data_IF_379880839015
#
_entry.id   IF_379880839015
#
_cell.length_a   1.000
_cell.length_b   1.000
_cell.length_c   1.000
_cell.angle_alpha   90.00
_cell.angle_beta   90.00
_cell.angle_gamma   90.00
#
_symmetry.space_group_name_H-M   'P 1'
#
loop_
_entity.id
_entity.type
_entity.pdbx_description
1 polymer ?
#
# COMPACT_ATOMS: atom_id res chain seq x y z
N UNK A 1 -7.44 -4.08 -17.28
CA UNK A 1 -7.51 -3.53 -15.68
C UNK A 1 -7.01 -1.86 -15.94
N UNK A 2 -7.79 -1.26 -16.68
CA UNK A 2 -7.08 0.06 -16.13
C UNK A 2 -7.21 0.59 -14.63
N UNK A 3 -5.56 1.15 -13.99
CA UNK A 3 -5.73 1.87 -13.02
C UNK A 3 -5.30 3.51 -12.91
N UNK A 4 -6.23 4.07 -13.13
CA UNK A 4 -5.78 5.67 -13.34
C UNK A 4 -5.35 5.79 -11.41
N UNK A 5 -4.24 5.85 -11.29
CA UNK A 5 -3.92 6.34 -9.76
C UNK A 5 -3.61 7.77 -10.33
N UNK A 6 -4.27 8.63 -10.00
CA UNK A 6 -4.65 10.20 -9.93
C UNK A 6 -4.65 10.26 -8.43
N UNK A 7 -2.89 10.58 -7.98
CA UNK A 7 -2.23 11.35 -6.93
C UNK A 7 -2.67 12.93 -7.63
N UNK A 8 -3.60 13.62 -7.72
CA UNK A 8 -3.59 14.61 -8.15
C UNK A 8 -3.14 15.36 -7.11
N UNK A 9 -2.04 16.29 -7.05
CA UNK A 9 -1.67 17.14 -6.02
C UNK A 9 -2.28 18.62 -6.53
N UNK A 10 -3.73 18.32 -7.35
CA UNK A 10 -4.94 19.07 -7.77
C UNK A 10 -5.56 19.36 -6.50
N UNK A 11 -5.88 20.37 -5.46
CA UNK A 11 -7.29 21.22 -5.30
C UNK A 11 -8.10 20.82 -5.92
N UNK A 12 -9.17 19.99 -5.27
CA UNK A 12 -10.23 20.04 -5.85
C UNK A 12 -11.23 19.20 -4.69
N UNK A 13 -11.51 20.31 -4.18
CA UNK A 13 -12.97 20.76 -3.29
C UNK A 13 -14.13 19.87 -3.54
N UNK A 14 -14.44 19.51 -2.27
CA UNK A 14 -15.51 19.14 -1.88
C UNK A 14 -16.60 17.80 -1.88
N UNK A 15 -15.89 16.67 -1.43
CA UNK A 15 -16.63 15.96 -0.77
C UNK A 15 -15.43 15.56 0.45
N UNK A 16 -16.08 15.21 1.72
CA UNK A 16 -15.89 15.11 2.63
C UNK A 16 -15.74 13.06 2.63
N UNK A 17 -14.32 12.83 1.80
CA UNK A 17 -13.39 11.58 1.69
C UNK A 17 -12.61 11.32 2.35
N UNK A 18 -12.91 10.67 3.71
CA UNK A 18 -11.98 10.29 4.41
C UNK A 18 -10.77 9.83 4.20
N UNK A 19 -9.73 10.21 3.48
CA UNK A 19 -8.50 9.74 3.20
C UNK A 19 -7.76 8.97 4.44
N UNK A 20 -7.64 7.65 4.28
CA UNK A 20 -6.92 7.00 5.94
C UNK A 20 -5.64 7.27 5.11
N UNK A 21 -4.55 8.21 5.86
CA UNK A 21 -3.32 7.79 5.57
C UNK A 21 -2.35 6.69 6.10
N UNK A 22 -1.60 5.62 5.84
CA UNK A 22 -1.08 4.95 5.98
C UNK A 22 0.17 4.57 6.22
N UNK A 23 1.60 4.60 6.61
CA UNK A 23 2.72 4.30 6.18
C UNK A 23 3.05 2.38 6.53
N UNK A 24 3.71 2.05 5.62
CA UNK A 24 3.78 0.54 5.42
C UNK A 24 5.21 0.50 4.71
N UNK A 25 6.08 -0.64 5.07
CA UNK A 25 7.31 -0.91 5.05
C UNK A 25 7.33 -1.95 4.07
N UNK A 26 7.76 -1.77 2.52
CA UNK A 26 7.70 -3.22 1.97
C UNK A 26 8.81 -4.02 1.64
N UNK A 27 9.41 -5.32 1.70
CA UNK A 27 10.62 -6.02 1.29
C UNK A 27 10.55 -6.61 0.41
N UNK A 28 11.10 -6.46 -0.15
CA UNK A 28 11.98 -7.50 -1.72
C UNK A 28 12.84 -8.60 -1.68
N UNK A 29 12.77 -9.70 -1.00
CA UNK A 29 13.34 -10.78 -1.23
C UNK A 29 13.76 -11.49 -2.11
N UNK A 30 14.80 -11.60 -2.82
CA UNK A 30 14.98 -12.18 -4.39
C UNK A 30 16.27 -13.69 -3.46
N UNK A 31 16.05 -14.79 -4.22
CA UNK A 31 16.64 -15.75 -4.02
C UNK A 31 16.60 -16.83 -5.24
N UNK A 32 17.96 -17.16 -5.69
CA UNK A 32 18.13 -17.73 -7.41
C UNK A 32 17.24 -17.22 -8.66
N UNK A 33 17.30 -15.72 -8.39
CA UNK A 33 16.67 -15.40 -9.49
C UNK A 33 14.58 -15.16 -9.31
N UNK A 34 14.49 -15.93 -8.42
CA UNK A 34 12.97 -15.62 -8.08
C UNK A 34 12.80 -15.19 -6.97
N UNK A 35 12.10 -14.23 -7.02
CA UNK A 35 11.20 -13.14 -5.57
C UNK A 35 9.73 -13.75 -4.61
N UNK A 36 10.28 -13.89 -3.61
CA UNK A 36 9.15 -13.78 -2.80
C UNK A 36 7.61 -13.25 -2.88
N UNK A 37 6.99 -13.55 -3.44
CA UNK A 37 5.45 -12.93 -3.09
C UNK A 37 4.75 -13.57 -2.28
N UNK A 38 3.24 -12.76 -1.32
CA UNK A 38 2.34 -13.72 -0.74
C UNK A 38 1.22 -13.22 -1.12
N UNK A 39 0.13 -14.54 -1.22
CA UNK A 39 -0.72 -14.30 -1.88
C UNK A 39 -2.13 -13.99 -0.84
N UNK A 40 -2.59 -13.21 -1.55
CA UNK A 40 -3.78 -12.79 -0.89
C UNK A 40 -5.00 -13.53 -0.67
N UNK A 41 -5.76 -13.27 0.15
CA UNK A 41 -7.08 -14.25 -0.28
C UNK A 41 -8.07 -14.13 -0.62
N UNK A 42 -7.65 -12.80 -1.90
CA UNK A 42 -8.89 -12.74 -3.02
C UNK A 42 -7.85 -13.24 -4.10
N UNK A 43 -6.79 -13.78 -4.52
CA UNK A 43 -6.13 -14.57 -5.20
C UNK A 43 -4.75 -13.70 -5.89
N UNK A 44 -4.55 -12.06 -5.76
CA UNK A 44 -3.61 -11.08 -5.81
C UNK A 44 -2.18 -12.01 -4.90
N UNK A 45 -1.63 -11.47 -6.04
CA UNK A 45 -0.23 -11.09 -5.25
C UNK A 45 0.58 -9.94 -4.84
N UNK A 46 1.56 -9.99 -3.58
CA UNK A 46 1.56 -8.94 -3.07
C UNK A 46 3.42 -8.88 -2.44
N UNK A 47 3.97 -7.81 -2.75
CA UNK A 47 5.26 -7.68 -1.90
C UNK A 47 4.74 -8.46 -0.34
N UNK A 48 5.84 -8.93 0.35
CA UNK A 48 5.95 -8.73 1.83
C UNK A 48 6.01 -7.49 2.51
N UNK A 49 5.08 -7.02 3.13
CA UNK A 49 5.19 -5.93 3.45
C UNK A 49 4.48 -5.57 5.04
N UNK A 50 4.98 -5.04 5.91
CA UNK A 50 4.03 -4.63 7.33
C UNK A 50 3.28 -3.26 7.28
N UNK A 51 2.59 -2.61 7.81
CA UNK A 51 2.00 -1.61 8.48
C UNK A 51 2.82 -1.15 9.74
N UNK A 52 3.28 0.14 9.32
CA UNK A 52 3.24 0.52 10.46
C UNK A 52 2.30 1.19 11.56
N UNK A 53 2.54 0.85 13.27
CA UNK A 53 1.09 1.20 13.33
C UNK A 53 2.04 2.67 14.59
N UNK A 54 1.40 3.66 14.37
CA UNK A 54 2.05 4.86 15.06
C UNK A 54 1.33 4.83 16.14
N UNK A 55 2.32 4.65 17.51
CA UNK A 55 2.00 4.67 18.83
C UNK A 55 1.82 6.16 18.98
N UNK A 56 0.86 6.36 19.73
CA UNK A 56 0.58 7.79 20.65
C UNK A 56 0.94 7.36 22.01
N UNK A 57 2.17 7.92 22.39
CA UNK A 57 2.28 8.16 23.39
C UNK A 57 1.20 8.91 24.35
N UNK A 58 0.15 8.80 25.09
CA UNK A 58 -0.37 9.85 26.15
C UNK A 58 0.36 10.48 27.63
#
# INVERSE_FOLDING_TARGET
MLFQLEFGIKEIYDIKRKVNLREAVKGIAVKNGKILMVKSNKGDFKFPFISIKRFKFS
#
